data_IF_599059294731
#
_entry.id   IF_599059294731
#
_cell.length_a   1.000
_cell.length_b   1.000
_cell.length_c   1.000
_cell.angle_alpha   90.00
_cell.angle_beta   90.00
_cell.angle_gamma   90.00
#
_symmetry.space_group_name_H-M   'P 1'
#
loop_
_entity.id
_entity.type
_entity.pdbx_description
1 polymer ?
#
# COMPACT_ATOMS: atom_id res chain seq x y z
N UNK A 1 -14.76 11.82 0.36
CA UNK A 1 -14.54 11.23 -1.04
C UNK A 1 -14.31 10.12 -1.67
N UNK A 2 -14.53 9.11 -0.98
CA UNK A 2 -14.67 7.35 -1.85
C UNK A 2 -13.22 7.26 -2.86
N UNK A 3 -12.08 8.22 -2.24
CA UNK A 3 -11.03 7.81 -2.91
C UNK A 3 -10.15 6.77 -2.86
N UNK A 4 -9.95 5.75 -2.37
CA UNK A 4 -9.27 4.82 -1.85
C UNK A 4 -10.55 4.01 -1.52
N UNK A 5 -10.62 2.45 -2.22
CA UNK A 5 -11.16 1.25 -2.37
C UNK A 5 -9.62 0.41 -1.86
N UNK A 6 -10.16 -0.62 -0.26
CA UNK A 6 -9.22 -1.23 -0.29
C UNK A 6 -9.58 -2.83 -0.53
N UNK A 7 -8.70 -3.97 -1.17
CA UNK A 7 -8.75 -4.55 -1.78
C UNK A 7 -7.52 -5.72 -0.82
N UNK A 8 -8.30 -7.10 -0.43
CA UNK A 8 -7.10 -7.75 0.06
C UNK A 8 -6.76 -9.01 -1.48
N UNK A 9 -5.57 -8.61 -1.79
CA UNK A 9 -4.71 -9.29 -2.86
C UNK A 9 -3.97 -10.19 -2.05
N UNK A 10 -3.42 -11.95 -2.95
CA UNK A 10 -2.95 -12.87 -2.32
C UNK A 10 -1.49 -12.72 -2.55
N UNK A 11 -0.77 -12.42 -3.65
CA UNK A 11 -0.12 -12.35 -4.24
C UNK A 11 0.12 -10.69 -5.10
N UNK A 12 1.50 -9.98 -5.26
CA UNK A 12 1.94 -8.64 -5.76
C UNK A 12 3.33 -8.99 -6.27
N UNK A 13 3.63 -10.06 -5.94
CA UNK A 13 5.42 -10.13 -6.22
C UNK A 13 6.48 -9.64 -5.68
N UNK A 14 5.87 -8.83 -4.21
CA UNK A 14 6.85 -8.31 -3.62
C UNK A 14 6.88 -8.84 -2.30
N UNK A 15 7.27 -10.64 -2.58
CA UNK A 15 7.43 -11.16 -1.22
C UNK A 15 8.52 -11.07 -0.34
N UNK A 16 10.05 -10.46 -1.36
CA UNK A 16 11.41 -10.19 -0.50
C UNK A 16 11.02 -9.06 0.52
N UNK A 17 9.94 -8.38 -0.03
CA UNK A 17 9.40 -6.68 0.67
C UNK A 17 8.31 -7.02 1.40
N UNK A 18 7.70 -7.96 1.81
CA UNK A 18 6.69 -7.85 2.83
C UNK A 18 6.86 -7.88 4.13
N UNK A 19 5.91 -6.42 4.92
CA UNK A 19 4.27 -6.12 4.34
C UNK A 19 4.44 -5.55 3.45
N UNK A 20 3.54 -5.44 1.82
CA UNK A 20 3.87 -4.99 0.96
C UNK A 20 2.33 -4.35 0.44
N UNK A 21 2.12 -3.43 0.04
CA UNK A 21 0.89 -2.85 -0.27
C UNK A 21 1.00 -2.07 -1.93
N UNK A 22 0.24 -1.90 -2.64
CA UNK A 22 0.00 -1.18 -4.02
C UNK A 22 -0.65 -0.49 -4.00
N UNK A 23 -0.82 1.10 -4.47
CA UNK A 23 -1.69 1.90 -4.75
C UNK A 23 -1.61 1.87 -6.03
N UNK A 24 -2.39 1.70 -6.79
CA UNK A 24 -2.30 2.35 -8.38
C UNK A 24 -1.34 1.23 -8.77
N UNK A 25 -0.27 2.40 -9.34
CA UNK A 25 0.70 1.56 -10.16
C UNK A 25 2.07 1.55 -9.27
N UNK A 26 2.27 2.03 -7.72
CA UNK A 26 3.33 1.73 -6.75
C UNK A 26 3.01 1.09 -6.13
N UNK A 27 4.19 0.40 -6.10
CA UNK A 27 4.26 -0.99 -4.52
C UNK A 27 5.30 -0.07 -3.74
N UNK A 28 4.36 -0.27 -2.76
CA UNK A 28 5.45 0.10 -1.28
C UNK A 28 5.86 -1.11 -0.48
N UNK A 29 6.66 -1.46 0.09
CA UNK A 29 7.36 -2.09 0.90
C UNK A 29 7.84 -2.20 1.76
N UNK A 30 7.92 -3.55 2.84
CA UNK A 30 8.38 -2.51 3.98
C UNK A 30 7.23 -1.91 5.04
N UNK A 31 5.98 -1.65 4.73
CA UNK A 31 5.28 -1.10 5.16
C UNK A 31 5.07 -1.35 6.49
N UNK A 32 4.61 -0.29 7.27
CA UNK A 32 4.24 -0.44 8.95
C UNK A 32 2.79 0.55 8.82
N UNK A 33 1.84 -0.14 10.06
CA UNK A 33 1.10 0.87 10.04
C UNK A 33 0.99 2.52 10.43
N UNK A 34 2.62 2.71 11.28
CA UNK A 34 2.27 3.93 11.45
C UNK A 34 2.71 4.79 10.38
N UNK A 35 3.41 4.02 9.27
CA UNK A 35 3.76 4.97 7.97
C UNK A 35 2.28 4.93 6.67
N UNK A 36 1.25 4.60 7.07
CA UNK A 36 0.41 4.12 6.29
C UNK A 36 -0.74 5.85 6.06
N UNK A 37 -0.63 6.23 6.92
CA UNK A 37 -0.77 7.57 7.23
C UNK A 37 -0.13 8.84 6.79
N UNK A 38 1.25 9.01 6.72
CA UNK A 38 2.28 9.82 5.60
C UNK A 38 2.12 8.90 4.03
N UNK A 39 1.88 7.90 3.89
CA UNK A 39 1.85 7.16 2.55
C UNK A 39 0.26 7.69 1.69
N UNK A 40 -0.72 7.72 2.93
CA UNK A 40 -1.72 8.36 1.85
C UNK A 40 -2.06 9.85 1.71
N UNK A 41 -1.55 10.30 2.80
CA UNK A 41 -1.29 11.96 2.51
C UNK A 41 -0.66 12.73 1.20
N UNK A 42 0.35 11.66 0.37
CA UNK A 42 0.50 11.53 -0.63
C UNK A 42 0.00 11.78 -1.58
N UNK A 43 -1.39 10.93 -1.70
CA UNK A 43 -2.59 11.06 -2.82
C UNK A 43 -3.50 11.69 -2.21
N UNK A 44 -3.43 12.42 -0.91
CA UNK A 44 -4.78 13.55 -0.67
C UNK A 44 -4.59 14.72 -1.47
#
# INVERSE_FOLDING_TARGET
DRRFSLEVVRCIGACGLSPALTIGEDVFGRVKSAKLAEILDRYE
#
